data_IF_938042745093
#
_entry.id   IF_938042745093
#
_cell.length_a   1.000
_cell.length_b   1.000
_cell.length_c   1.000
_cell.angle_alpha   90.00
_cell.angle_beta   90.00
_cell.angle_gamma   90.00
#
_symmetry.space_group_name_H-M   'P 1'
#
loop_
_entity.id
_entity.type
_entity.pdbx_description
1 polymer ?
#
# COMPACT_ATOMS: atom_id res chain seq x y z
N UNK A 1 4.50 -3.15 20.61
CA UNK A 1 3.84 -4.11 19.22
C UNK A 1 3.07 -2.88 18.78
N UNK A 2 3.24 -2.07 18.01
CA UNK A 2 2.38 -1.02 17.20
C UNK A 2 2.33 -1.14 15.73
N UNK A 3 1.34 -1.60 15.46
CA UNK A 3 0.34 -1.90 14.17
C UNK A 3 0.37 -0.50 13.69
N UNK A 4 1.92 -0.29 12.49
CA UNK A 4 1.98 0.77 11.72
C UNK A 4 1.21 0.01 10.23
N UNK A 5 -0.60 0.41 10.65
CA UNK A 5 -0.85 0.09 9.73
C UNK A 5 -1.20 1.81 8.89
N UNK A 6 -0.39 2.28 8.29
CA UNK A 6 0.08 3.46 8.16
C UNK A 6 -1.36 3.60 7.27
N UNK A 7 -2.76 4.73 7.68
CA UNK A 7 -4.16 4.89 7.41
C UNK A 7 -4.02 6.07 6.52
N UNK A 8 -2.86 5.29 5.02
CA UNK A 8 -3.02 6.09 3.97
C UNK A 8 -4.45 5.91 3.50
N UNK A 9 -4.79 4.60 3.26
CA UNK A 9 -6.40 4.47 2.68
C UNK A 9 -7.68 5.49 3.22
N UNK A 10 -7.26 6.30 4.55
CA UNK A 10 -8.24 7.29 5.10
C UNK A 10 -7.87 8.40 3.95
N UNK A 11 -6.80 8.90 3.52
CA UNK A 11 -6.80 10.09 2.52
C UNK A 11 -7.26 10.36 1.27
N UNK A 12 -7.48 8.96 0.86
CA UNK A 12 -8.72 8.84 -0.17
C UNK A 12 -9.77 8.35 0.31
N UNK A 13 -10.24 8.71 1.11
CA UNK A 13 -11.92 8.74 1.24
C UNK A 13 -12.74 10.17 1.15
N UNK A 14 -12.02 11.02 0.78
CA UNK A 14 -12.55 12.42 0.63
C UNK A 14 -12.70 12.44 -1.33
N UNK A 15 -11.87 11.45 -2.23
CA UNK A 15 -11.86 11.39 -3.21
C UNK A 15 -12.85 10.39 -4.14
N UNK A 16 -12.71 9.15 -3.13
CA UNK A 16 -13.02 7.93 -3.93
C UNK A 16 -14.47 7.50 -3.31
N UNK A 17 -15.01 7.17 -3.82
CA UNK A 17 -16.77 6.27 -3.14
C UNK A 17 -16.41 5.39 -2.77
N UNK A 18 -15.36 4.46 -2.96
CA UNK A 18 -15.24 3.39 -2.52
C UNK A 18 -13.26 3.31 -2.16
N UNK A 19 -12.92 2.20 -1.57
CA UNK A 19 -11.67 2.08 -1.20
C UNK A 19 -11.78 0.54 -1.07
N UNK A 20 -10.47 -0.23 -1.54
CA UNK A 20 -10.07 -1.52 -1.59
C UNK A 20 -8.78 -1.42 -0.49
N UNK A 21 -8.68 -2.19 0.58
CA UNK A 21 -7.26 -2.26 1.30
C UNK A 21 -7.03 -4.04 1.47
N UNK A 22 -5.91 -3.93 0.55
CA UNK A 22 -5.31 -5.52 0.95
C UNK A 22 -4.27 -5.32 1.86
N UNK A 23 -4.11 -6.36 2.43
CA UNK A 23 -2.78 -6.80 3.52
C UNK A 23 -2.09 -8.60 2.95
N UNK A 24 -1.77 -8.77 3.43
CA UNK A 24 -1.27 -10.28 2.69
C UNK A 24 -1.72 -10.91 4.31
N UNK A 25 -1.75 -10.47 5.33
CA UNK A 25 -2.43 -12.07 6.68
C UNK A 25 -3.59 -10.70 7.50
N UNK A 26 -4.08 -11.42 7.84
CA UNK A 26 -5.46 -10.97 8.45
C UNK A 26 -4.97 -10.36 9.39
N UNK A 27 -3.83 -11.18 10.39
CA UNK A 27 -3.24 -9.64 11.33
C UNK A 27 -3.20 -8.04 11.52
N UNK A 28 -2.55 -8.32 9.90
CA UNK A 28 -2.18 -6.44 9.45
C UNK A 28 -3.99 -5.93 9.70
N UNK A 29 -4.56 -6.54 9.27
CA UNK A 29 -6.06 -5.98 9.21
C UNK A 29 -6.88 -5.94 10.90
N UNK A 30 -6.50 -6.78 12.08
CA UNK A 30 -7.25 -6.59 13.40
C UNK A 30 -7.19 -5.70 13.77
N UNK A 31 -6.72 -4.26 13.26
CA UNK A 31 -6.35 -2.83 13.81
C UNK A 31 -7.31 -1.92 12.43
N UNK A 32 -7.85 -2.75 11.73
CA UNK A 32 -8.88 -1.83 10.89
C UNK A 32 -9.87 -0.59 11.46
N UNK A 33 -9.81 0.18 10.90
CA UNK A 33 -11.00 0.92 10.77
C UNK A 33 -12.53 0.75 10.16
N UNK A 34 -13.33 -0.07 10.69
CA UNK A 34 -14.71 -0.31 10.19
C UNK A 34 -15.44 1.09 9.30
N UNK A 35 -15.29 1.14 8.28
CA UNK A 35 -15.85 2.02 7.62
C UNK A 35 -16.30 2.17 5.95
N UNK A 36 -17.54 2.52 5.74
CA UNK A 36 -18.62 1.74 4.96
C UNK A 36 -17.91 2.11 3.58
N UNK A 37 -17.03 2.90 3.35
CA UNK A 37 -16.66 3.10 2.14
C UNK A 37 -15.13 2.18 1.97
N UNK A 38 -15.14 1.42 2.60
CA UNK A 38 -13.41 0.77 2.82
C UNK A 38 -13.74 -1.10 2.86
N UNK A 39 -13.21 -1.30 1.68
CA UNK A 39 -13.34 -3.26 1.53
C UNK A 39 -11.91 -3.95 2.08
N UNK A 40 -11.53 -4.18 3.22
CA UNK A 40 -10.67 -4.77 3.65
C UNK A 40 -10.45 -6.52 3.51
N UNK A 41 -9.56 -6.73 2.64
CA UNK A 41 -9.11 -8.18 2.13
C UNK A 41 -7.73 -8.63 2.77
N UNK A 42 -7.24 -9.94 3.21
CA UNK A 42 -6.24 -10.29 3.79
C UNK A 42 -6.36 -11.75 2.86
N UNK A 43 -5.37 -11.08 1.14
CA UNK A 43 -4.62 -11.26 0.11
C UNK A 43 -3.40 -10.30 -0.18
N UNK A 44 -2.37 -11.00 -0.84
CA UNK A 44 -1.45 -10.92 -1.48
C UNK A 44 -1.51 -9.66 -2.64
N UNK A 45 -0.68 -8.81 -2.59
CA UNK A 45 -0.60 -7.79 -3.76
C UNK A 45 -0.77 -7.99 -5.52
N UNK A 46 -0.22 -9.33 -5.21
CA UNK A 46 -0.41 -9.98 -6.65
C UNK A 46 -1.18 -10.55 -6.98
N UNK A 47 -2.36 -11.03 -6.32
CA UNK A 47 -3.60 -11.26 -6.60
C UNK A 47 -4.73 -10.84 -5.64
N UNK A 48 -5.68 -10.32 -6.42
CA UNK A 48 -6.49 -9.66 -5.85
C UNK A 48 -8.14 -9.85 -6.43
N UNK A 49 -9.08 -9.86 -5.23
CA UNK A 49 -10.65 -10.44 -5.73
C UNK A 49 -11.33 -9.09 -6.73
N UNK A 50 -10.56 -8.13 -6.66
CA UNK A 50 -10.83 -6.87 -7.57
C UNK A 50 -11.40 -7.51 -9.08
N UNK A 51 -12.27 -7.07 -9.90
CA UNK A 51 -12.60 -7.36 -11.05
C UNK A 51 -11.93 -6.55 -12.00
N UNK A 52 -11.48 -7.13 -13.07
CA UNK A 52 -10.64 -6.75 -14.21
C UNK A 52 -10.86 -5.41 -14.24
N UNK A 53 -10.68 -4.32 -14.76
CA UNK A 53 -10.41 -2.70 -15.65
C UNK A 53 -11.65 -2.50 -14.26
N UNK A 54 -11.78 -2.12 -13.35
CA UNK A 54 -12.46 -1.70 -11.78
C UNK A 54 -11.94 -1.11 -10.95
N UNK A 55 -10.15 -1.03 -11.51
CA UNK A 55 -9.86 0.24 -10.36
C UNK A 55 -9.10 1.84 -11.31
N UNK A 56 -9.38 2.80 -10.57
CA UNK A 56 -9.17 4.24 -10.93
C UNK A 56 -7.53 4.87 -10.23
N UNK A 57 -7.78 3.94 -9.46
CA UNK A 57 -6.06 4.38 -8.72
C UNK A 57 -5.60 3.20 -8.35
N UNK A 58 -4.40 2.70 -8.14
CA UNK A 58 -3.82 1.45 -7.51
C UNK A 58 -2.78 2.31 -6.96
N UNK A 59 -2.48 1.99 -5.36
CA UNK A 59 -1.56 2.82 -4.73
C UNK A 59 -0.30 1.81 -3.81
N UNK A 60 1.03 1.62 -3.72
CA UNK A 60 1.68 1.02 -3.26
C UNK A 60 2.24 1.71 -1.96
N UNK A 61 2.07 1.57 -0.85
CA UNK A 61 2.99 2.19 0.49
C UNK A 61 4.03 1.48 0.67
N UNK A 62 3.76 0.25 1.42
CA UNK A 62 4.74 -0.80 1.96
C UNK A 62 4.20 -2.25 1.50
N UNK A 63 5.48 -2.10 0.52
CA UNK A 63 5.57 -3.93 -0.01
C UNK A 63 7.02 -4.60 0.52
N UNK A 64 6.96 -5.74 1.28
CA UNK A 64 7.71 -6.34 1.69
C UNK A 64 8.25 -7.29 0.14
N UNK A 65 7.66 -7.28 -0.67
CA UNK A 65 7.49 -8.03 -1.50
C UNK A 65 7.86 -7.56 -3.15
N UNK A 66 8.93 -7.06 -3.14
CA UNK A 66 9.39 -5.93 -4.22
C UNK A 66 10.69 -7.19 -4.97
N UNK A 67 10.85 -8.51 -4.52
CA UNK A 67 11.29 -9.27 -5.23
C UNK A 67 10.65 -10.02 -6.89
N UNK A 68 9.32 -9.90 -6.53
CA UNK A 68 8.21 -10.51 -7.67
C UNK A 68 7.46 -9.11 -8.18
N UNK A 69 8.22 -8.06 -8.97
CA UNK A 69 7.47 -6.88 -9.24
C UNK A 69 6.70 -7.36 -10.91
N UNK A 70 7.35 -8.20 -11.65
CA UNK A 70 6.35 -8.86 -12.80
C UNK A 70 5.12 -9.50 -12.53
N UNK A 71 4.87 -10.28 -11.32
CA UNK A 71 3.39 -11.03 -11.17
C UNK A 71 2.35 -9.74 -10.61
N UNK A 72 3.19 -8.57 -9.65
CA UNK A 72 2.67 -7.29 -9.42
C UNK A 72 1.80 -6.48 -10.43
N UNK A 73 2.90 -6.35 -11.38
CA UNK A 73 2.38 -5.19 -11.94
C UNK A 73 1.37 -5.97 -13.89
N UNK A 74 1.39 -7.42 -13.20
CA UNK A 74 0.30 -8.10 -14.13
C UNK A 74 -0.81 -7.88 -13.59
N UNK A 75 -0.94 -7.97 -12.37
CA UNK A 75 -2.32 -8.16 -11.53
C UNK A 75 -2.52 -6.50 -10.98
N UNK A 76 -2.13 -5.34 -10.81
CA UNK A 76 -2.45 -4.27 -11.26
C UNK A 76 -2.72 -3.25 -12.74
N UNK A 77 -1.93 -3.89 -13.80
CA UNK A 77 -2.66 -4.15 -15.21
C UNK A 77 -3.85 -4.24 -15.35
N UNK A 78 -4.12 -5.70 -14.63
CA UNK A 78 -5.63 -6.36 -14.90
C UNK A 78 -6.42 -5.93 -14.17
N UNK A 79 -6.30 -5.33 -13.21
CA UNK A 79 -7.65 -4.36 -12.19
C UNK A 79 -7.54 -3.35 -12.73
N UNK A 80 -6.68 -2.89 -13.32
CA UNK A 80 -6.58 -1.02 -13.90
C UNK A 80 -8.00 -1.02 -15.19
N UNK A 81 -8.21 -0.01 -14.98
CA UNK A 81 -9.07 0.63 -16.33
C UNK A 81 -8.23 1.01 -16.55
N UNK A 82 -8.32 1.61 -18.27
CA UNK A 82 -7.41 2.37 -19.39
C UNK A 82 -6.53 3.11 -19.03
N UNK A 83 -7.33 4.07 -18.29
CA UNK A 83 -7.19 5.60 -17.82
C UNK A 83 -6.76 5.45 -16.04
N UNK A 84 -6.44 4.71 -15.74
CA UNK A 84 -5.97 4.39 -14.07
C UNK A 84 -4.50 5.09 -14.01
N UNK A 85 -4.35 5.29 -12.74
CA UNK A 85 -3.08 5.73 -12.41
C UNK A 85 -2.48 4.63 -11.12
N UNK A 86 -1.11 4.40 -11.33
CA UNK A 86 -0.45 2.88 -10.44
C UNK A 86 0.85 4.03 -9.69
N UNK A 87 0.58 4.47 -8.44
CA UNK A 87 1.50 5.40 -7.25
C UNK A 87 1.92 4.30 -6.41
N UNK A 88 3.36 4.21 -6.74
CA UNK A 88 4.15 3.36 -5.63
C UNK A 88 5.19 4.62 -4.72
N UNK A 89 4.84 4.89 -3.73
CA UNK A 89 5.60 5.67 -2.98
C UNK A 89 5.77 5.36 -2.08
N UNK A 90 7.73 5.61 -1.38
CA UNK A 90 7.67 4.91 0.01
C UNK A 90 8.68 6.55 0.98
N UNK A 91 9.12 6.17 2.00
CA UNK A 91 9.98 7.53 2.33
C UNK A 91 11.23 6.38 2.46
N UNK A 92 12.46 7.83 2.48
CA UNK A 92 13.68 7.65 2.55
C UNK A 92 13.88 7.32 3.94
N UNK A 93 15.56 7.34 4.54
CA UNK A 93 16.15 7.47 5.90
C UNK A 93 15.11 8.65 6.36
N UNK A 94 14.96 8.85 7.79
CA UNK A 94 14.58 10.12 8.57
C UNK A 94 15.84 10.79 8.50
N UNK A 95 15.57 12.13 8.44
CA UNK A 95 16.64 13.02 9.01
C UNK A 95 16.09 13.98 9.46
N UNK A 96 16.92 13.97 11.58
CA UNK A 96 16.74 14.58 12.54
C UNK A 96 17.54 15.61 12.71
N UNK A 97 19.18 15.34 12.95
CA UNK A 97 20.10 15.99 13.08
C UNK A 97 21.44 15.79 12.56
N UNK A 98 22.23 16.68 12.86
CA UNK A 98 23.90 15.79 11.93
C UNK A 98 24.28 14.78 12.86
N UNK A 99 24.08 14.43 14.45
CA UNK A 99 24.63 13.68 14.88
C UNK A 99 24.31 12.34 14.59
N UNK A 100 22.32 12.32 14.76
CA UNK A 100 21.73 11.83 14.36
C UNK A 100 21.47 10.70 12.88
N UNK A 101 21.97 11.51 11.96
CA UNK A 101 21.64 11.44 10.44
C UNK A 101 23.23 10.86 10.43
N UNK A 102 24.39 11.11 10.78
CA UNK A 102 25.61 10.11 10.54
C UNK A 102 25.57 9.06 11.03
N UNK A 103 25.12 8.76 12.33
CA UNK A 103 24.64 7.30 12.63
C UNK A 103 24.17 6.68 11.99
N UNK A 104 22.57 7.11 11.17
CA UNK A 104 21.95 6.56 10.72
C UNK A 104 22.68 6.15 9.29
N UNK A 105 23.22 6.59 8.63
CA UNK A 105 23.40 6.85 7.51
C UNK A 105 24.82 5.37 7.55
N UNK A 106 25.43 5.72 8.46
CA UNK A 106 26.79 4.34 8.85
C UNK A 106 25.95 2.99 8.78
N UNK A 107 24.63 2.89 9.60
CA UNK A 107 24.13 1.63 9.44
C UNK A 107 23.69 0.99 8.56
N UNK A 108 23.06 2.34 7.71
CA UNK A 108 22.90 1.82 6.11
C UNK A 108 23.17 1.89 5.25
N UNK A 109 24.86 2.34 4.95
CA UNK A 109 25.63 2.42 3.65
C UNK A 109 26.83 1.83 4.13
#
# INVERSE_FOLDING_TARGET
>A
MVPVMDKWQLHFLPIFKKVYATAIGSEQLDNALELTNIIYAAEPAKQTFLDNKSADLVTISQAPDWFNLEKLYDEMRQISKRSALIAAFTYNLLKIDAVTDELTGHFYF
#
